data_IF_553506996434
#
_entry.id   IF_553506996434
#
_cell.length_a   1.000
_cell.length_b   1.000
_cell.length_c   1.000
_cell.angle_alpha   90.00
_cell.angle_beta   90.00
_cell.angle_gamma   90.00
#
_symmetry.space_group_name_H-M   'P 1'
#
loop_
_entity.id
_entity.type
_entity.pdbx_description
1 polymer ?
#
# COMPACT_ATOMS: atom_id res chain seq x y z
N UNK A 1 -51.14 1.13 19.80
CA UNK A 1 -49.10 1.30 19.98
C UNK A 1 -48.68 1.34 18.34
N UNK A 2 -48.08 2.15 17.97
CA UNK A 2 -47.08 2.47 16.85
C UNK A 2 -45.62 2.33 17.28
N UNK A 3 -45.21 1.43 16.42
CA UNK A 3 -43.20 1.38 16.57
C UNK A 3 -42.39 2.33 16.74
N UNK A 4 -41.99 3.25 17.56
CA UNK A 4 -41.01 3.65 17.51
C UNK A 4 -39.65 3.28 16.60
N UNK A 5 -39.26 4.01 15.12
CA UNK A 5 -38.49 3.63 14.25
C UNK A 5 -37.35 4.16 14.96
N UNK A 6 -36.14 3.07 15.20
CA UNK A 6 -34.63 3.46 15.63
C UNK A 6 -33.70 3.55 14.60
N UNK A 7 -34.09 4.06 13.52
CA UNK A 7 -33.05 4.40 12.18
C UNK A 7 -31.82 5.96 12.03
N UNK A 8 -31.35 6.52 13.55
CA UNK A 8 -30.88 8.07 13.06
C UNK A 8 -29.39 7.91 14.18
N UNK A 9 -29.34 6.88 14.92
CA UNK A 9 -28.81 7.62 16.59
C UNK A 9 -26.82 6.73 16.33
N UNK A 10 -26.87 6.25 15.61
CA UNK A 10 -25.47 5.11 16.11
C UNK A 10 -24.01 5.69 14.67
N UNK A 11 -24.83 6.41 13.93
CA UNK A 11 -24.17 6.35 12.51
C UNK A 11 -22.84 7.01 12.94
N UNK A 12 -23.06 8.74 13.66
CA UNK A 12 -22.13 8.99 13.65
C UNK A 12 -20.92 9.24 14.61
N UNK A 13 -20.75 8.01 15.07
CA UNK A 13 -19.55 7.80 16.21
C UNK A 13 -18.58 6.18 15.72
N UNK A 14 -19.23 5.77 14.84
CA UNK A 14 -18.01 4.69 13.88
C UNK A 14 -17.64 5.30 12.74
N UNK A 15 -17.89 6.18 12.40
CA UNK A 15 -17.52 7.10 10.98
C UNK A 15 -15.86 7.75 11.46
N UNK A 16 -16.38 8.59 12.92
CA UNK A 16 -15.22 9.25 13.90
C UNK A 16 -13.94 7.55 13.37
N UNK A 17 -14.28 6.80 14.29
CA UNK A 17 -13.46 5.89 14.76
C UNK A 17 -13.00 5.29 13.60
N UNK A 18 -13.52 5.39 12.22
CA UNK A 18 -12.82 4.65 11.05
C UNK A 18 -11.42 5.90 10.57
N UNK A 19 -11.92 6.83 10.39
CA UNK A 19 -11.53 7.78 9.88
C UNK A 19 -10.21 8.55 11.06
N UNK A 20 -10.55 8.29 12.44
CA UNK A 20 -9.26 8.26 13.05
C UNK A 20 -8.12 6.88 13.15
N UNK A 21 -8.70 5.92 12.86
CA UNK A 21 -8.07 4.73 12.85
C UNK A 21 -7.20 5.05 11.27
N UNK A 22 -7.54 5.13 10.20
CA UNK A 22 -7.46 5.85 9.24
C UNK A 22 -6.17 6.75 9.20
N UNK A 23 -6.50 7.53 9.67
CA UNK A 23 -5.38 8.83 10.12
C UNK A 23 -3.88 8.04 10.75
N UNK A 24 -4.28 7.34 11.76
CA UNK A 24 -3.01 6.95 12.48
C UNK A 24 -2.45 5.64 11.54
N UNK A 25 -3.35 4.77 10.85
CA UNK A 25 -2.55 3.88 9.93
C UNK A 25 -1.57 4.89 8.61
N UNK A 26 -2.10 5.52 8.26
CA UNK A 26 -1.26 6.24 7.11
C UNK A 26 -0.41 6.96 8.12
N UNK A 27 -0.41 7.71 8.91
CA UNK A 27 1.03 7.75 9.32
C UNK A 27 1.88 7.20 10.30
N UNK A 28 1.37 6.07 10.73
CA UNK A 28 2.27 4.99 10.92
C UNK A 28 2.66 4.30 9.21
N UNK A 29 2.08 3.93 8.16
CA UNK A 29 2.76 4.18 7.01
C UNK A 29 3.77 4.81 6.85
N UNK A 30 3.46 6.14 6.82
CA UNK A 30 4.80 6.86 6.04
C UNK A 30 5.62 7.04 6.62
N UNK A 31 5.54 6.85 8.44
CA UNK A 31 6.93 6.76 9.01
C UNK A 31 7.60 5.35 8.50
N UNK A 32 6.84 3.80 8.32
CA UNK A 32 7.16 3.22 7.83
C UNK A 32 8.16 3.03 6.44
N UNK A 33 7.61 3.58 5.61
CA UNK A 33 8.16 3.93 4.41
C UNK A 33 9.40 4.97 4.47
N UNK A 34 9.64 6.38 5.15
CA UNK A 34 10.41 6.51 5.44
C UNK A 34 11.72 5.85 5.92
N UNK A 35 11.24 5.06 7.05
CA UNK A 35 12.39 4.30 7.48
C UNK A 35 12.81 3.22 6.34
N UNK A 36 12.17 2.41 5.20
CA UNK A 36 12.38 1.99 4.35
C UNK A 36 13.29 2.21 3.08
N UNK A 37 12.25 3.77 2.61
CA UNK A 37 13.51 3.96 1.45
C UNK A 37 14.87 4.96 1.72
N UNK A 38 14.30 5.23 3.02
CA UNK A 38 15.73 6.33 3.37
C UNK A 38 16.74 5.75 3.97
N UNK A 39 16.10 5.19 4.96
CA UNK A 39 17.24 4.13 6.08
C UNK A 39 17.29 2.20 5.40
N UNK A 40 16.59 2.02 4.26
CA UNK A 40 17.25 0.74 3.56
C UNK A 40 17.48 -0.56 4.84
N UNK A 41 18.43 -1.00 4.72
CA UNK A 41 18.96 -2.25 5.12
C UNK A 41 19.12 -1.90 6.43
N UNK A 42 19.47 -0.44 7.01
CA UNK A 42 19.66 -0.33 8.61
C UNK A 42 18.51 -0.38 9.18
N UNK A 43 17.45 -0.04 8.89
CA UNK A 43 16.39 -0.20 9.73
C UNK A 43 15.58 -1.45 9.68
N UNK A 44 16.01 -2.24 8.67
CA UNK A 44 15.48 -3.68 8.74
C UNK A 44 14.40 -4.52 9.38
N UNK A 45 15.32 -4.75 10.61
CA UNK A 45 14.88 -5.27 11.53
C UNK A 45 13.40 -4.18 12.59
N UNK A 46 13.64 -3.18 11.80
CA UNK A 46 12.48 -1.98 12.62
C UNK A 46 11.53 -1.91 11.98
N UNK A 47 11.51 -2.22 10.44
CA UNK A 47 10.40 -2.78 9.69
C UNK A 47 9.59 -3.85 9.71
N UNK A 48 10.53 -5.29 10.01
CA UNK A 48 9.83 -6.33 10.52
C UNK A 48 9.81 -6.05 12.11
N UNK A 49 9.36 -5.32 12.67
CA UNK A 49 8.81 -5.29 14.19
C UNK A 49 7.82 -4.60 13.76
N UNK A 50 8.01 -3.42 13.08
CA UNK A 50 6.76 -2.52 12.66
C UNK A 50 5.73 -3.42 12.35
N UNK A 51 5.97 -4.00 11.22
CA UNK A 51 4.67 -5.06 10.52
C UNK A 51 4.26 -6.29 11.10
N UNK A 52 4.96 -6.56 11.94
CA UNK A 52 4.43 -7.92 12.75
C UNK A 52 3.59 -7.09 14.10
N UNK A 53 4.07 -6.13 14.65
CA UNK A 53 3.02 -5.32 15.67
C UNK A 53 1.45 -4.87 14.79
N UNK A 54 2.03 -4.08 13.96
CA UNK A 54 0.63 -4.06 12.86
C UNK A 54 -0.44 -5.43 12.79
N UNK A 55 0.51 -6.64 12.55
CA UNK A 55 -0.68 -7.48 12.16
C UNK A 55 -1.13 -8.43 13.74
N UNK A 56 -0.35 -7.90 14.97
CA UNK A 56 -1.03 -8.08 16.06
C UNK A 56 -1.66 -6.85 16.52
N UNK A 57 -2.03 -5.76 16.30
CA UNK A 57 -2.59 -4.61 16.54
C UNK A 57 -4.33 -5.13 15.67
N UNK A 58 -4.07 -5.06 14.43
CA UNK A 58 -4.85 -5.16 13.34
C UNK A 58 -5.42 -6.51 12.69
N UNK A 59 -6.52 -6.74 12.38
CA UNK A 59 -7.33 -7.89 11.83
C UNK A 59 -6.82 -7.79 10.45
N UNK A 60 -5.63 -8.24 9.88
CA UNK A 60 -5.21 -8.18 8.63
C UNK A 60 -5.21 -10.06 7.95
N UNK A 61 -5.89 -9.79 6.60
CA UNK A 61 -6.42 -11.01 6.02
C UNK A 61 -4.34 -11.41 5.26
N UNK A 62 -3.96 -11.94 5.85
CA UNK A 62 -2.50 -12.92 5.69
C UNK A 62 -2.44 -13.10 3.32
N UNK A 63 -3.56 -13.81 3.66
CA UNK A 63 -3.90 -13.83 2.25
C UNK A 63 -3.63 -13.08 1.25
N UNK A 64 -4.47 -12.12 1.20
CA UNK A 64 -4.81 -10.76 0.47
C UNK A 64 -2.99 -10.00 0.27
N UNK A 65 -2.39 -9.99 1.85
CA UNK A 65 -1.32 -8.93 1.81
C UNK A 65 -0.42 -10.05 0.93
N UNK A 66 -0.17 -11.39 1.17
CA UNK A 66 0.49 -12.08 0.35
C UNK A 66 0.63 -12.40 -1.22
N UNK A 67 -0.31 -12.23 -1.61
CA UNK A 67 -0.98 -12.31 -3.22
C UNK A 67 -0.66 -10.96 -3.68
N UNK A 68 -1.37 -10.12 -2.94
CA UNK A 68 -1.02 -8.16 -3.62
C UNK A 68 0.23 -7.92 -3.33
N UNK A 69 1.37 -8.72 -1.97
CA UNK A 69 2.44 -8.06 -2.18
C UNK A 69 3.38 -8.91 -3.45
N UNK A 70 3.17 -9.89 -3.58
CA UNK A 70 3.58 -10.77 -4.60
C UNK A 70 3.51 -9.75 -6.04
N UNK A 71 3.00 -9.81 -6.31
CA UNK A 71 2.17 -8.95 -7.53
C UNK A 71 2.99 -7.52 -7.51
N UNK A 72 3.49 -6.74 -6.72
CA UNK A 72 3.64 -5.60 -6.43
C UNK A 72 5.31 -5.46 -6.94
N UNK A 73 5.96 -6.82 -5.97
CA UNK A 73 7.29 -7.35 -6.17
C UNK A 73 7.50 -7.87 -7.48
N UNK A 74 6.67 -8.79 -7.99
CA UNK A 74 7.19 -9.36 -9.34
C UNK A 74 7.12 -8.04 -10.54
N UNK A 75 6.33 -6.99 -10.57
CA UNK A 75 6.31 -5.79 -10.82
C UNK A 75 7.69 -5.20 -11.23
N UNK A 76 8.11 -4.47 -9.34
CA UNK A 76 9.37 -4.16 -8.97
C UNK A 76 10.25 -5.01 -9.56
N UNK A 77 10.12 -6.07 -9.85
CA UNK A 77 11.51 -7.06 -9.82
C UNK A 77 11.93 -6.99 -11.30
N UNK A 78 10.76 -7.06 -12.66
CA UNK A 78 10.67 -6.81 -13.75
C UNK A 78 10.97 -5.59 -13.84
N UNK A 79 10.78 -4.78 -13.44
CA UNK A 79 11.31 -2.89 -14.12
C UNK A 79 12.65 -3.23 -13.35
N UNK A 80 13.39 -3.21 -12.29
CA UNK A 80 14.41 -3.87 -12.06
C UNK A 80 15.16 -4.53 -13.25
N UNK A 81 14.63 -5.98 -13.78
CA UNK A 81 15.49 -6.99 -14.76
C UNK A 81 14.98 -6.10 -15.92
N UNK A 82 14.53 -5.38 -15.94
CA UNK A 82 14.39 -4.50 -17.79
C UNK A 82 15.24 -3.13 -17.34
N UNK A 83 16.22 -3.06 -16.74
CA UNK A 83 17.12 -1.79 -16.36
C UNK A 83 16.01 -0.27 -16.26
N UNK A 84 14.63 -0.45 -15.88
CA UNK A 84 14.05 0.48 -15.18
C UNK A 84 14.63 1.29 -14.25
N UNK A 85 14.84 0.56 -12.85
CA UNK A 85 15.65 0.53 -11.52
C UNK A 85 17.06 0.13 -11.66
N UNK A 86 17.43 0.53 -10.66
CA UNK A 86 19.24 -0.03 -10.29
C UNK A 86 18.85 0.19 -9.43
N UNK A 87 19.78 -0.61 -8.04
CA UNK A 87 19.60 -0.30 -6.59
C UNK A 87 20.95 -0.38 -6.18
N UNK A 88 21.55 0.24 -5.59
CA UNK A 88 22.88 0.39 -5.02
C UNK A 88 23.43 -0.99 -4.65
N UNK A 89 22.84 -1.88 -4.07
CA UNK A 89 23.19 -2.84 -2.98
C UNK A 89 24.06 -4.14 -4.72
N UNK A 90 23.27 -4.00 -5.72
CA UNK A 90 23.33 -4.87 -6.85
C UNK A 90 22.57 -5.87 -7.19
N UNK A 91 21.40 -5.49 -6.66
CA UNK A 91 20.21 -6.89 -6.25
C UNK A 91 19.02 -6.21 -6.15
N UNK A 92 17.75 -6.83 -6.11
CA UNK A 92 16.66 -6.49 -5.56
C UNK A 92 16.62 -6.38 -3.83
N UNK A 93 16.26 -5.31 -3.43
CA UNK A 93 16.12 -5.19 -2.04
C UNK A 93 15.31 -5.52 -1.25
N UNK A 94 15.78 -6.25 0.15
CA UNK A 94 14.78 -7.16 0.64
C UNK A 94 13.90 -6.06 1.11
N UNK A 95 14.41 -4.55 1.89
CA UNK A 95 13.63 -3.43 2.60
C UNK A 95 12.49 -3.48 1.18
N UNK A 96 12.42 -3.72 -0.03
CA UNK A 96 11.10 -3.38 -1.02
C UNK A 96 10.52 -4.39 -1.02
N UNK A 97 10.67 -5.11 -0.74
CA UNK A 97 9.96 -6.86 -0.22
C UNK A 97 9.08 -6.72 0.87
N UNK A 98 10.00 -6.14 1.98
CA UNK A 98 9.31 -5.72 3.51
C UNK A 98 8.17 -4.35 3.20
N UNK A 99 8.55 -3.48 2.27
CA UNK A 99 7.55 -2.04 2.02
C UNK A 99 6.71 -2.70 1.21
N UNK A 100 6.46 -3.81 0.57
CA UNK A 100 5.09 -4.20 -0.25
C UNK A 100 4.27 -4.88 0.71
N UNK A 101 5.02 -5.61 1.20
CA UNK A 101 3.82 -6.20 2.74
C UNK A 101 3.51 -5.06 3.92
N UNK A 102 4.05 -3.78 4.00
CA UNK A 102 3.61 -3.24 4.99
C UNK A 102 2.68 -2.52 4.19
N UNK A 103 3.03 -2.16 2.99
CA UNK A 103 1.75 -1.39 1.34
C UNK A 103 0.79 -1.99 2.10
N UNK A 104 0.84 -3.27 1.59
CA UNK A 104 -0.63 -4.29 1.46
C UNK A 104 -1.60 -4.48 2.61
N UNK A 105 -0.96 -4.35 3.78
CA UNK A 105 -1.24 -4.24 4.80
C UNK A 105 -1.90 -3.18 5.02
N UNK A 106 -1.28 -1.88 5.20
CA UNK A 106 -2.05 -0.62 5.47
C UNK A 106 -3.31 -0.64 4.40
N UNK A 107 -3.09 -0.73 3.11
CA UNK A 107 -4.37 -0.82 2.28
C UNK A 107 -5.41 -2.00 2.82
N UNK A 108 -5.30 -3.10 3.30
CA UNK A 108 -6.17 -3.88 4.12
C UNK A 108 -7.05 -3.18 5.53
N UNK A 109 -5.58 -2.44 6.44
CA UNK A 109 -6.78 -2.05 7.52
C UNK A 109 -7.45 -0.80 7.18
N UNK A 110 -7.09 0.02 5.73
CA UNK A 110 -7.82 0.74 5.52
C UNK A 110 -8.77 0.80 5.02
N UNK A 111 -8.98 -0.67 4.42
CA UNK A 111 -10.07 -1.00 3.43
C UNK A 111 -11.71 -0.29 3.63
N UNK A 112 -12.12 -0.14 4.72
CA UNK A 112 -13.36 0.01 4.79
C UNK A 112 -13.40 1.85 4.09
N UNK A 113 -12.64 2.69 4.43
CA UNK A 113 -12.30 4.20 4.09
C UNK A 113 -12.01 3.72 2.64
N UNK A 114 -11.00 3.44 2.22
CA UNK A 114 -10.16 2.94 0.52
C UNK A 114 -11.63 3.10 -0.31
N UNK A 115 -12.47 1.84 0.16
CA UNK A 115 -13.66 0.87 -0.32
C UNK A 115 -14.97 1.85 -0.57
N UNK A 116 -14.87 3.08 0.27
CA UNK A 116 -15.72 4.59 0.23
C UNK A 116 -16.23 5.19 -0.83
N UNK A 117 -14.78 5.69 -1.45
CA UNK A 117 -14.40 5.64 -2.71
C UNK A 117 -14.75 5.75 -3.47
N UNK A 118 -14.98 6.27 -4.98
CA UNK A 118 -15.12 5.93 -6.13
C UNK A 118 -13.63 4.93 -6.49
N UNK A 119 -14.10 3.35 -7.34
CA UNK A 119 -12.62 3.19 -7.96
C UNK A 119 -12.26 3.22 -9.20
N UNK A 120 -12.76 4.61 -9.95
CA UNK A 120 -11.62 5.75 -10.59
C UNK A 120 -10.69 6.03 -10.21
N UNK A 121 -11.40 6.56 -9.25
CA UNK A 121 -10.30 8.22 -8.06
C UNK A 121 -9.23 6.86 -7.51
N UNK A 122 -9.88 5.77 -7.04
CA UNK A 122 -8.64 5.34 -6.41
C UNK A 122 -7.87 4.66 -7.18
N UNK A 123 -7.80 4.36 -8.21
CA UNK A 123 -7.09 4.02 -9.15
C UNK A 123 -5.87 5.47 -9.52
N UNK A 124 -6.27 6.15 -10.39
CA UNK A 124 -5.67 7.33 -10.46
C UNK A 124 -4.79 8.22 -9.63
N UNK A 125 -5.41 7.83 -7.95
CA UNK A 125 -4.72 8.38 -6.81
C UNK A 125 -3.71 7.30 -6.94
N UNK A 126 -3.90 5.94 -7.04
CA UNK A 126 -2.71 4.91 -6.41
C UNK A 126 -1.71 5.02 -8.26
N UNK A 127 -1.96 5.35 -9.02
CA UNK A 127 -1.09 5.95 -10.35
C UNK A 127 -0.07 6.96 -9.93
N UNK A 128 -0.68 8.32 -9.60
CA UNK A 128 -0.28 9.77 -9.35
C UNK A 128 0.44 9.08 -8.11
N UNK A 129 0.33 8.18 -6.98
CA UNK A 129 1.02 8.29 -5.30
C UNK A 129 2.02 7.31 -5.66
N UNK A 130 2.09 6.38 -6.20
CA UNK A 130 3.28 5.37 -6.75
C UNK A 130 3.78 6.02 -7.72
N UNK A 131 4.10 6.58 -8.62
CA UNK A 131 4.83 7.11 -9.19
C UNK A 131 5.09 8.13 -8.49
N UNK A 132 4.88 9.23 -7.90
CA UNK A 132 5.52 10.19 -6.56
C UNK A 132 6.38 9.33 -5.71
N UNK A 133 5.88 8.48 -5.20
CA UNK A 133 6.95 7.76 -4.03
C UNK A 133 7.91 7.07 -4.37
N UNK A 134 8.34 6.52 -6.49
CA UNK A 134 9.19 6.10 -6.63
C UNK A 134 10.06 7.40 -6.88
N UNK A 135 9.95 8.80 -7.27
CA UNK A 135 10.33 9.98 -7.54
C UNK A 135 11.23 10.15 -6.27
N UNK A 136 10.23 9.87 -5.34
CA UNK A 136 10.77 10.02 -4.03
C UNK A 136 11.68 9.30 -3.26
N UNK A 137 12.26 8.06 -3.66
CA UNK A 137 12.91 7.09 -3.38
C UNK A 137 14.08 7.03 -4.88
N UNK A 138 13.98 8.01 -5.40
CA UNK A 138 14.97 8.14 -6.49
C UNK A 138 15.52 9.69 -6.00
N UNK A 139 15.17 10.37 -5.41
CA UNK A 139 15.40 11.48 -4.85
C UNK A 139 16.53 11.25 -3.30
N UNK A 140 15.89 10.43 -3.18
CA UNK A 140 16.43 9.74 -1.58
C UNK A 140 17.67 8.29 -1.77
N UNK A 141 17.74 8.40 -3.32
CA UNK A 141 19.43 7.21 -3.48
C UNK A 141 18.48 6.36 -3.25
N UNK A 142 17.69 5.54 -3.35
CA UNK A 142 17.28 3.98 -2.78
C UNK A 142 16.70 3.50 -4.10
N UNK A 143 16.89 4.41 -4.95
CA UNK A 143 17.16 3.82 -6.55
C UNK A 143 16.97 4.26 -7.74
N UNK A 144 17.68 4.25 -8.30
CA UNK A 144 18.89 5.17 -9.93
C UNK A 144 17.26 4.81 -10.89
N UNK A 145 17.58 5.84 -11.73
CA UNK A 145 16.56 5.39 -12.90
C UNK A 145 17.59 5.61 -14.18
N UNK A 146 18.33 4.56 -14.53
CA UNK A 146 19.16 4.79 -15.67
C UNK A 146 18.79 5.02 -16.71
N UNK A 147 17.49 4.80 -17.11
CA UNK A 147 16.39 5.11 -18.98
C UNK A 147 16.28 6.50 -18.75
N UNK A 148 16.85 7.52 -17.18
CA UNK A 148 15.88 8.79 -17.66
C UNK A 148 14.72 9.10 -17.04
N UNK A 149 14.65 9.97 -16.49
CA UNK A 149 13.31 10.50 -15.85
C UNK A 149 11.98 10.28 -16.31
N UNK A 150 12.10 11.17 -17.28
CA UNK A 150 10.34 11.29 -17.95
C UNK A 150 9.94 9.63 -18.49
N UNK A 151 11.27 8.39 -18.82
CA UNK A 151 10.72 7.25 -19.48
C UNK A 151 10.37 6.30 -18.49
N UNK A 152 11.23 6.70 -17.23
CA UNK A 152 10.93 5.88 -16.01
C UNK A 152 9.88 6.15 -15.24
N UNK A 153 9.58 7.46 -15.05
CA UNK A 153 8.37 8.31 -14.57
C UNK A 153 7.07 7.54 -15.47
N UNK A 154 6.88 8.04 -16.33
CA UNK A 154 5.58 7.15 -17.37
C UNK A 154 5.47 5.58 -17.15
N UNK A 155 6.19 5.24 -17.16
CA UNK A 155 6.71 3.50 -17.16
C UNK A 155 6.12 3.45 -15.69
N UNK A 156 6.35 3.77 -15.01
CA UNK A 156 5.68 3.59 -13.42
C UNK A 156 4.61 4.10 -13.02
N UNK A 157 4.53 4.85 -13.91
CA UNK A 157 2.68 5.83 -13.71
C UNK A 157 2.00 4.56 -14.47
N UNK A 158 2.38 4.53 -15.10
CA UNK A 158 1.24 3.03 -15.94
C UNK A 158 1.53 1.96 -15.14
N UNK A 159 2.30 1.28 -15.06
CA UNK A 159 2.62 -0.05 -14.00
C UNK A 159 1.52 0.00 -12.63
N UNK A 160 1.94 1.21 -12.18
CA UNK A 160 0.62 1.81 -11.05
C UNK A 160 -0.38 1.96 -10.87
N UNK A 161 -1.24 2.03 -12.56
CA UNK A 161 -2.46 2.07 -12.82
C UNK A 161 -3.11 0.72 -13.12
N UNK A 162 -2.04 -0.17 -14.11
CA UNK A 162 -2.87 -1.29 -13.73
C UNK A 162 -2.67 -1.70 -12.42
N UNK A 163 -1.70 -1.84 -11.49
CA UNK A 163 -1.39 -2.31 -10.42
C UNK A 163 -2.94 -1.74 -9.49
N UNK A 164 -2.98 -0.65 -9.16
CA UNK A 164 -4.18 -0.09 -8.53
C UNK A 164 -5.52 -0.82 -9.04
N UNK A 165 -5.64 -1.24 -10.29
CA UNK A 165 -7.23 -1.51 -10.40
C UNK A 165 -6.77 -3.05 -9.81
N UNK A 166 -5.72 -3.83 -10.09
CA UNK A 166 -5.56 -5.37 -9.51
C UNK A 166 -5.92 -5.20 -8.50
N UNK A 167 -5.48 -4.26 -7.41
CA UNK A 167 -5.57 -4.09 -5.71
C UNK A 167 -6.71 -4.13 -5.47
N UNK A 168 -7.76 -3.43 -6.11
CA UNK A 168 -8.85 -2.90 -5.84
C UNK A 168 -9.53 -3.65 -5.79
N UNK A 169 -9.40 -4.67 -7.03
CA UNK A 169 -10.12 -5.72 -7.25
C UNK A 169 -9.95 -7.27 -6.38
N UNK A 170 -8.82 -6.93 -5.82
CA UNK A 170 -8.23 -8.42 -5.03
C UNK A 170 -8.89 -7.89 -3.44
N UNK A 171 -8.86 -6.73 -2.81
CA UNK A 171 -9.13 -6.11 -1.76
C UNK A 171 -11.06 -5.82 -2.07
N UNK A 172 -11.56 -6.02 -3.27
CA UNK A 172 -13.01 -6.37 -2.98
C UNK A 172 -13.16 -8.20 -2.89
N UNK A 173 -12.76 -8.54 -3.39
CA UNK A 173 -12.94 -10.20 -3.47
C UNK A 173 -12.52 -10.87 -2.38
N UNK A 174 -11.66 -10.27 -1.40
CA UNK A 174 -10.91 -11.00 -0.07
C UNK A 174 -12.06 -10.38 1.07
N UNK A 175 -12.46 -8.96 0.83
CA UNK A 175 -13.33 -8.36 1.28
C UNK A 175 -14.75 -9.09 1.08
N UNK A 176 -15.17 -9.35 0.60
CA UNK A 176 -16.39 -10.15 0.55
C UNK A 176 -16.14 -11.67 0.93
N UNK A 177 -15.46 -12.19 1.08
CA UNK A 177 -15.15 -13.94 1.33
C UNK A 177 -14.83 -13.67 2.75
N UNK A 178 -14.39 -12.06 3.71
CA UNK A 178 -14.93 -12.22 5.21
C UNK A 178 -16.40 -11.88 5.42
N UNK A 179 -17.10 -11.74 5.08
CA UNK A 179 -18.24 -10.91 5.33
C UNK A 179 -19.91 -12.68 5.27
N UNK A 180 -18.82 -13.90 4.32
CA UNK A 180 -19.57 -14.81 4.44
C UNK A 180 -19.04 -16.30 5.29
N UNK A 181 -18.05 -15.66 6.13
CA UNK A 181 -17.54 -16.46 6.83
C UNK A 181 -17.73 -15.70 8.44
#
# INVERSE_FOLDING_TARGET
>A
MPSTNKTGADKPSSDRKDKLQFLMVTCGFNVYWILAVWGQYRFIYLLVLMLIMSWWFFSVNWRFVLSASLIGIVMDATLYHTGFYLFPDGGFPLWLILMWFGFTSFIWISRKVIQSYSSNVLIVLGSVGGMLSYIGGNRLEAVEWPLGWVNTALMVALCWLALSYILLTLLSMFSASQRSS
#
